data_IF_256541324205
#
_entry.id   IF_256541324205
#
_cell.length_a   1.000
_cell.length_b   1.000
_cell.length_c   1.000
_cell.angle_alpha   90.00
_cell.angle_beta   90.00
_cell.angle_gamma   90.00
#
_symmetry.space_group_name_H-M   'P 1'
#
loop_
_entity.id
_entity.type
_entity.pdbx_description
1 polymer ?
#
# COMPACT_ATOMS: atom_id res chain seq x y z
N UNK A 1 -3.69 18.91 -19.64
CA UNK A 1 -2.62 18.52 -19.86
C UNK A 1 -1.39 19.17 -20.11
N UNK A 2 -1.20 20.38 -20.58
CA UNK A 2 -0.37 21.01 -20.44
C UNK A 2 0.41 21.49 -19.37
N UNK A 3 -0.73 22.06 -18.33
CA UNK A 3 0.37 22.51 -16.99
C UNK A 3 0.16 21.39 -16.18
N UNK A 4 -0.52 20.29 -16.33
CA UNK A 4 0.33 18.66 -15.63
C UNK A 4 1.90 18.26 -16.13
N UNK A 5 2.00 18.55 -17.39
CA UNK A 5 3.44 18.62 -18.10
C UNK A 5 4.80 18.92 -17.41
N UNK A 6 4.48 20.51 -17.19
CA UNK A 6 5.17 21.19 -16.59
C UNK A 6 5.79 21.11 -15.38
N UNK A 7 5.32 20.23 -14.48
CA UNK A 7 5.62 20.17 -13.63
C UNK A 7 5.67 18.90 -12.78
N UNK A 8 5.75 18.10 -14.16
CA UNK A 8 5.81 15.85 -13.82
C UNK A 8 6.89 15.77 -13.57
N UNK A 9 8.19 16.35 -14.05
CA UNK A 9 9.53 15.63 -13.09
C UNK A 9 9.46 15.91 -11.88
N UNK A 10 9.23 17.27 -11.20
CA UNK A 10 9.48 17.51 -9.83
C UNK A 10 8.17 16.72 -8.92
N UNK A 11 6.93 16.39 -9.57
CA UNK A 11 6.17 15.54 -8.74
C UNK A 11 6.73 14.14 -8.70
N UNK A 12 7.07 13.75 -9.77
CA UNK A 12 7.64 11.82 -10.45
C UNK A 12 8.70 11.92 -9.21
N UNK A 13 9.53 12.91 -9.18
CA UNK A 13 10.48 13.02 -8.19
C UNK A 13 10.66 12.47 -6.52
N UNK A 14 9.48 13.58 -6.15
CA UNK A 14 8.99 13.86 -4.83
C UNK A 14 7.92 12.41 -4.66
N UNK A 15 7.11 12.12 -5.65
CA UNK A 15 6.27 10.99 -5.15
C UNK A 15 6.87 9.90 -4.96
N UNK A 16 7.94 9.46 -5.90
CA UNK A 16 9.37 8.47 -5.84
C UNK A 16 9.66 8.51 -4.61
N UNK A 17 10.19 9.51 -3.73
CA UNK A 17 11.17 9.53 -3.09
C UNK A 17 10.33 9.18 -1.49
N UNK A 18 9.02 9.69 -1.52
CA UNK A 18 7.63 8.94 -0.49
C UNK A 18 7.24 7.77 -0.96
N UNK A 19 6.99 7.30 -1.75
CA UNK A 19 6.44 6.02 -1.96
C UNK A 19 7.76 5.11 -1.40
N UNK A 20 8.81 5.22 -1.34
CA UNK A 20 10.04 4.46 -1.50
C UNK A 20 10.26 4.48 0.23
N UNK A 21 9.90 5.73 0.76
CA UNK A 21 10.15 5.67 2.28
C UNK A 21 8.50 5.26 2.67
N UNK A 22 7.76 5.54 2.76
CA UNK A 22 6.36 4.25 2.63
C UNK A 22 6.33 3.10 2.29
N UNK A 23 7.06 2.75 1.29
CA UNK A 23 7.12 0.83 0.90
C UNK A 23 7.90 0.37 1.97
N UNK A 24 9.03 1.04 2.90
CA UNK A 24 10.05 0.38 3.73
C UNK A 24 9.42 0.25 5.35
N UNK A 25 8.71 1.52 5.19
CA UNK A 25 7.74 1.18 6.82
C UNK A 25 6.55 0.39 6.32
N UNK A 26 5.83 0.01 5.67
CA UNK A 26 5.09 -1.27 4.93
C UNK A 26 5.59 -2.12 5.34
N UNK A 27 7.02 -2.16 4.63
CA UNK A 27 8.07 -3.79 4.95
C UNK A 27 7.68 -4.20 6.09
N UNK A 28 8.11 -3.31 7.12
CA UNK A 28 8.27 -3.68 8.74
C UNK A 28 7.45 -3.18 9.62
N UNK A 29 5.80 -3.56 9.05
CA UNK A 29 4.82 -3.18 9.63
C UNK A 29 4.01 -4.91 9.76
N UNK A 30 3.89 -4.91 11.34
CA UNK A 30 3.65 -5.99 11.49
C UNK A 30 1.86 -6.74 11.58
N UNK A 31 1.16 -5.81 10.71
CA UNK A 31 -0.17 -5.79 10.07
C UNK A 31 -0.08 -6.01 8.21
N UNK A 32 1.38 -6.08 7.99
CA UNK A 32 1.20 -6.10 6.42
C UNK A 32 2.29 -7.34 6.47
N UNK A 33 1.39 -8.26 5.09
CA UNK A 33 1.85 -9.46 4.84
C UNK A 33 2.81 -9.73 3.79
N UNK A 34 2.49 -8.65 3.09
CA UNK A 34 3.24 -8.58 1.58
C UNK A 34 3.56 -7.00 1.33
N UNK A 35 4.72 -6.73 0.28
CA UNK A 35 4.95 -4.88 -0.32
C UNK A 35 5.16 -5.31 -1.48
N UNK A 36 3.84 -4.49 -2.61
CA UNK A 36 4.37 -4.51 -3.82
C UNK A 36 5.45 -3.15 -4.36
N UNK A 37 6.33 -3.15 -4.67
CA UNK A 37 7.16 -1.54 -5.13
C UNK A 37 8.29 -1.63 -5.70
N UNK A 38 8.03 -1.60 -7.09
CA UNK A 38 9.93 -1.71 -7.72
C UNK A 38 11.10 -0.94 -7.41
N UNK A 39 10.34 0.06 -6.02
CA UNK A 39 12.01 0.33 -5.61
C UNK A 39 12.70 -0.20 -4.40
N UNK A 40 11.81 -1.78 -4.18
CA UNK A 40 12.55 -2.92 -3.10
C UNK A 40 13.65 -3.47 -3.73
N UNK A 41 14.65 -3.43 -2.65
CA UNK A 41 15.51 -4.80 -3.05
C UNK A 41 14.93 -5.91 -3.22
N UNK A 42 15.34 -6.24 -4.61
CA UNK A 42 14.69 -8.09 -4.65
C UNK A 42 13.48 -7.83 -5.11
N UNK A 43 12.81 -6.67 -5.03
CA UNK A 43 11.64 -6.55 -5.92
C UNK A 43 11.42 -7.20 -7.99
N UNK A 44 12.21 -7.53 -8.16
CA UNK A 44 12.39 -8.11 -9.39
C UNK A 44 12.88 -6.94 -10.61
N UNK A 45 13.71 -5.62 -10.21
CA UNK A 45 13.88 -4.54 -10.86
C UNK A 45 14.98 -3.83 -11.53
N UNK A 46 16.14 -4.71 -11.31
CA UNK A 46 16.85 -4.95 -12.79
C UNK A 46 16.68 -4.64 -13.98
N UNK A 47 15.30 -5.35 -14.02
CA UNK A 47 14.57 -5.40 -15.51
C UNK A 47 14.15 -3.40 -15.97
N UNK A 48 13.61 -2.90 -14.99
CA UNK A 48 12.98 -2.03 -15.44
C UNK A 48 14.09 -0.74 -15.48
N UNK A 49 15.13 -0.94 -13.95
CA UNK A 49 16.56 -0.03 -14.46
C UNK A 49 17.09 -0.63 -16.25
N UNK A 50 17.49 -2.06 -16.23
CA UNK A 50 17.54 -1.96 -17.89
C UNK A 50 16.66 -1.39 -18.50
N UNK A 51 15.48 -1.04 -18.34
CA UNK A 51 14.56 -0.36 -19.64
C UNK A 51 14.57 0.92 -19.67
N UNK A 52 15.83 1.59 -18.97
CA UNK A 52 15.84 3.05 -19.16
C UNK A 52 14.92 4.00 -17.74
N UNK A 53 14.21 3.11 -17.18
CA UNK A 53 13.46 3.83 -15.99
C UNK A 53 14.62 4.31 -15.19
N UNK A 54 14.05 5.70 -14.70
CA UNK A 54 14.99 6.73 -13.76
C UNK A 54 14.99 6.49 -12.21
N UNK A 55 13.27 5.91 -12.21
CA UNK A 55 12.98 5.33 -11.19
C UNK A 55 11.52 4.38 -10.68
N UNK A 56 11.61 4.14 -9.58
CA UNK A 56 10.39 3.01 -9.21
C UNK A 56 8.82 4.05 -9.32
N UNK A 57 8.70 4.89 -9.55
CA UNK A 57 7.53 5.70 -9.46
C UNK A 57 6.52 6.05 -8.22
N UNK A 58 5.51 6.66 -8.22
CA UNK A 58 4.93 6.82 -7.07
C UNK A 58 3.45 5.69 -6.78
N UNK A 59 3.41 4.93 -7.08
CA UNK A 59 2.25 3.79 -7.18
C UNK A 59 3.01 2.31 -6.11
N UNK A 60 2.57 2.23 -5.34
CA UNK A 60 2.80 0.78 -4.72
C UNK A 60 1.35 0.43 -4.06
N UNK A 61 1.20 -1.28 -3.92
CA UNK A 61 0.85 -2.17 -3.32
C UNK A 61 1.16 -2.53 -2.37
N UNK A 62 -0.04 -3.28 -1.07
CA UNK A 62 0.54 -4.01 -0.30
C UNK A 62 -0.59 -4.84 0.13
N UNK A 63 -0.25 -5.87 1.01
CA UNK A 63 -1.41 -6.81 1.70
C UNK A 63 -1.25 -6.88 2.59
N UNK A 64 -2.27 -6.69 3.57
CA UNK A 64 -2.61 -7.08 4.72
C UNK A 64 -2.94 -8.50 5.65
N UNK A 65 -2.32 -8.27 6.51
CA UNK A 65 -2.57 -9.79 7.12
C UNK A 65 -4.00 -10.33 6.82
N UNK A 66 -4.13 -11.88 7.01
CA UNK A 66 -5.37 -12.48 7.27
C UNK A 66 -6.10 -12.34 8.19
N UNK A 67 -7.41 -11.66 8.30
CA UNK A 67 -8.12 -11.19 9.01
C UNK A 67 -8.28 -10.11 9.72
N UNK A 68 -7.55 -9.30 9.10
CA UNK A 68 -7.46 -7.63 8.66
C UNK A 68 -8.44 -7.36 7.68
N UNK A 69 -9.16 -6.46 8.41
CA UNK A 69 -10.23 -6.15 6.62
C UNK A 69 -9.34 -4.86 6.20
N UNK A 70 -8.68 -5.17 5.21
CA UNK A 70 -8.41 -3.67 4.30
C UNK A 70 -9.19 -2.31 4.22
N UNK A 71 -10.29 -2.40 4.63
CA UNK A 71 -11.51 -1.09 4.38
C UNK A 71 -11.38 -0.87 5.23
N UNK A 72 -11.25 -1.51 6.73
CA UNK A 72 -10.60 -0.97 8.09
C UNK A 72 -9.55 0.48 8.15
N UNK A 73 -8.34 -0.14 7.26
CA UNK A 73 -7.34 0.88 7.02
C UNK A 73 -7.63 1.78 6.32
N UNK A 74 -8.75 1.71 4.89
CA UNK A 74 -8.43 2.46 4.04
C UNK A 74 -9.77 4.06 4.60
N UNK A 75 -10.70 3.04 5.44
CA UNK A 75 -11.62 4.16 5.99
C UNK A 75 -11.31 4.85 7.18
N UNK A 76 -10.11 4.93 7.75
CA UNK A 76 -9.69 5.21 8.88
C UNK A 76 -7.90 6.72 8.27
N UNK A 77 -8.23 6.38 6.88
CA UNK A 77 -7.09 7.42 6.00
C UNK A 77 -7.58 8.78 6.18
N UNK A 78 -6.91 9.56 6.81
CA UNK A 78 -7.28 11.04 6.42
C UNK A 78 -6.29 12.49 5.64
N UNK A 79 -5.15 11.55 5.03
CA UNK A 79 -4.26 12.55 4.34
C UNK A 79 -4.81 11.72 2.88
N UNK A 80 -4.48 10.18 3.03
CA UNK A 80 -5.20 9.35 1.30
C UNK A 80 -6.31 9.64 1.10
N UNK A 81 -6.55 10.01 0.28
CA UNK A 81 -7.77 10.08 -0.44
C UNK A 81 -8.38 8.88 -0.99
N UNK A 82 -10.01 7.98 -0.81
CA UNK A 82 -10.23 7.16 -1.58
C UNK A 82 -11.00 7.15 -3.03
N UNK A 83 -10.14 7.18 -3.94
CA UNK A 83 -9.96 7.55 -5.17
C UNK A 83 -9.31 6.38 -6.05
N UNK A 84 -9.63 6.09 -7.56
CA UNK A 84 -9.76 5.27 -8.64
C UNK A 84 -8.51 6.05 -9.24
N UNK A 85 -7.79 6.70 -8.94
CA UNK A 85 -6.89 7.64 -10.16
C UNK A 85 -5.24 8.00 -9.36
N UNK A 86 -4.18 7.96 -10.12
CA UNK A 86 -2.94 8.45 -9.63
C UNK A 86 -2.12 9.59 -10.59
N UNK A 87 -1.28 9.81 -9.89
CA UNK A 87 -0.37 10.67 -10.05
C UNK A 87 -0.54 12.24 -10.15
N UNK A 88 -1.78 12.35 -9.36
CA UNK A 88 -1.74 13.64 -8.91
C UNK A 88 -1.13 14.15 -7.64
N UNK A 89 -1.33 15.82 -7.34
CA UNK A 89 -0.63 16.04 -5.99
C UNK A 89 -1.10 15.39 -4.49
N UNK A 90 -2.46 14.94 -4.08
CA UNK A 90 -2.79 14.04 -3.45
C UNK A 90 -2.20 13.29 -3.62
N UNK A 91 -2.36 12.76 -2.60
CA UNK A 91 -2.15 11.01 -2.00
C UNK A 91 -3.33 10.34 -1.92
N UNK A 92 -3.63 9.06 -3.10
CA UNK A 92 -5.02 8.25 -3.04
C UNK A 92 -4.52 6.88 -2.33
N UNK A 93 -5.93 6.15 -2.32
CA UNK A 93 -5.60 4.84 -1.70
C UNK A 93 -6.95 4.12 -2.53
N UNK A 94 -7.09 2.85 -3.18
CA UNK A 94 -8.20 1.72 -2.98
C UNK A 94 -7.94 0.64 -2.26
N UNK A 95 -9.09 -0.01 -2.92
CA UNK A 95 -9.30 -2.09 -2.84
C UNK A 95 -9.67 -1.59 -4.02
N UNK A 96 -8.80 -2.63 -4.81
CA UNK A 96 -8.59 -3.13 -6.02
C UNK A 96 -9.62 -3.86 -6.67
N UNK A 97 -9.92 -4.78 -5.39
CA UNK A 97 -11.04 -6.10 -5.52
C UNK A 97 -12.56 -5.12 -5.62
N UNK A 98 -12.74 -4.23 -4.71
CA UNK A 98 -14.01 -2.85 -4.78
C UNK A 98 -14.21 -2.24 -5.43
N UNK A 99 -13.14 -2.01 -6.01
CA UNK A 99 -13.16 -0.80 -6.71
C UNK A 99 -12.96 -1.22 -8.47
N UNK A 100 -11.69 -0.55 -8.89
CA UNK A 100 -11.19 -1.30 -9.85
C UNK A 100 -11.42 -2.29 -10.64
N UNK A 101 -10.86 -3.46 -10.18
CA UNK A 101 -11.78 -4.61 -10.42
C UNK A 101 -12.49 -5.92 -9.70
N UNK A 102 -13.74 -4.71 -9.30
CA UNK A 102 -15.07 -5.51 -8.75
C UNK A 102 -15.73 -6.23 -9.50
N UNK A 103 -16.13 -5.94 -10.68
CA UNK A 103 -16.47 -6.43 -11.87
C UNK A 103 -15.94 -7.67 -12.53
N UNK A 104 -14.47 -8.25 -12.20
CA UNK A 104 -14.35 -9.36 -12.33
C UNK A 104 -14.35 -10.61 -11.09
N UNK A 105 -14.46 -11.55 -11.67
CA UNK A 105 -15.18 -12.60 -10.83
C UNK A 105 -13.64 -13.53 -10.14
N UNK A 106 -13.83 -13.33 -8.50
CA UNK A 106 -13.11 -13.50 -7.48
C UNK A 106 -11.78 -14.26 -8.19
N UNK A 107 -11.98 -15.66 -8.67
CA UNK A 107 -10.95 -16.51 -9.20
C UNK A 107 -10.52 -15.54 -10.65
N UNK A 108 -10.72 -14.93 -10.75
CA UNK A 108 -10.06 -14.09 -12.32
C UNK A 108 -8.93 -13.02 -11.64
N UNK A 109 -9.63 -12.49 -10.42
CA UNK A 109 -8.80 -11.54 -10.19
C UNK A 109 -7.57 -12.10 -9.10
N UNK A 110 -7.68 -13.28 -8.29
CA UNK A 110 -6.79 -13.91 -7.91
C UNK A 110 -5.69 -14.53 -9.05
N UNK A 111 -5.87 -14.87 -10.11
CA UNK A 111 -5.20 -14.93 -10.95
C UNK A 111 -4.13 -14.27 -11.14
N UNK A 112 -4.60 -13.26 -11.11
CA UNK A 112 -3.76 -11.76 -12.26
C UNK A 112 -3.24 -11.26 -10.49
N UNK A 113 -3.62 -11.60 -9.72
CA UNK A 113 -3.07 -11.08 -8.37
C UNK A 113 -3.15 -10.20 -7.77
N UNK A 114 -5.00 -9.85 -7.79
CA UNK A 114 -5.20 -8.71 -7.38
C UNK A 114 -6.23 -9.79 -6.25
N UNK A 115 -5.90 -9.87 -4.52
CA UNK A 115 -6.56 -10.48 -3.48
C UNK A 115 -7.39 -9.83 -2.97
N UNK A 116 -7.95 -9.92 -1.86
CA UNK A 116 -9.30 -9.67 -1.09
C UNK A 116 -8.87 -8.68 -0.24
N UNK A 117 -7.12 -8.81 0.37
CA UNK A 117 -6.16 -8.32 1.57
C UNK A 117 -5.56 -6.97 0.35
N UNK A 118 -5.73 -6.87 -0.76
CA UNK A 118 -4.68 -6.17 -1.72
C UNK A 118 -5.21 -4.88 -1.54
N UNK A 119 -3.93 -3.21 -1.01
CA UNK A 119 -4.52 -2.35 -0.81
C UNK A 119 -3.63 -1.73 -2.25
N UNK A 120 -4.07 -0.97 -2.82
CA UNK A 120 -3.09 -0.07 -4.12
C UNK A 120 -3.10 1.65 -3.63
N UNK A 121 -2.23 2.31 -3.29
CA UNK A 121 -1.64 3.67 -3.16
C UNK A 121 -1.17 4.27 -4.13
N UNK A 122 -1.37 5.35 -4.71
CA UNK A 122 -0.84 5.98 -5.42
C UNK A 122 0.00 7.59 -5.02
N UNK A 123 0.66 7.96 -4.40
CA UNK A 123 1.50 8.93 -3.81
C UNK A 123 1.89 9.92 -4.17
N UNK A 124 1.19 10.90 -3.51
CA UNK A 124 1.50 12.37 -3.54
C UNK A 124 3.04 12.71 -3.21
N UNK A 125 2.66 14.58 -2.92
CA UNK A 125 3.87 14.88 -2.71
C UNK A 125 4.04 15.70 -1.47
N UNK A 126 2.60 14.90 -0.37
CA UNK A 126 2.65 15.56 0.81
C UNK A 126 4.21 15.39 1.46
N UNK A 127 4.30 15.59 2.79
CA UNK A 127 5.21 15.18 3.77
C UNK A 127 5.41 13.53 4.03
N UNK A 128 6.09 13.26 3.80
CA UNK A 128 6.60 11.64 4.18
C UNK A 128 5.87 11.22 5.19
N UNK A 129 6.90 12.05 6.60
CA UNK A 129 6.46 11.36 7.43
C UNK A 129 4.87 11.32 8.16
N UNK A 130 3.88 12.80 7.91
CA UNK A 130 2.82 13.22 7.87
C UNK A 130 2.20 11.47 7.23
N UNK A 131 2.29 11.06 5.79
CA UNK A 131 1.72 10.21 4.68
C UNK A 131 2.28 8.86 6.10
N UNK A 132 3.33 8.37 6.77
CA UNK A 132 3.16 7.39 7.43
C UNK A 132 2.77 7.43 8.82
N UNK A 133 2.65 8.44 9.21
CA UNK A 133 1.75 8.71 10.72
C UNK A 133 0.52 8.58 10.15
N UNK A 134 -0.16 8.87 9.20
CA UNK A 134 -1.76 8.53 8.60
C UNK A 134 -1.97 6.99 8.51
N UNK A 135 -0.97 6.89 8.10
CA UNK A 135 -1.10 5.28 7.55
C UNK A 135 -0.89 4.29 9.03
N UNK A 136 0.01 4.47 9.67
CA UNK A 136 0.23 4.04 11.17
C UNK A 136 -1.14 4.07 12.13
N UNK A 137 -1.93 5.47 12.20
CA UNK A 137 -2.89 5.31 13.06
C UNK A 137 -4.20 5.27 12.53
N UNK A 138 -4.32 4.99 11.02
CA UNK A 138 -5.02 3.96 10.56
C UNK A 138 -4.90 2.84 10.41
N UNK A 139 -3.86 1.85 10.96
CA UNK A 139 -3.27 0.71 11.18
C UNK A 139 -3.66 0.50 12.47
N UNK A 140 -3.56 1.45 13.45
CA UNK A 140 -4.06 1.04 15.27
C UNK A 140 -5.28 0.83 15.09
N UNK A 141 -5.94 1.16 14.58
CA UNK A 141 -7.39 1.40 14.30
C UNK A 141 -7.62 0.44 13.76
N UNK A 142 -7.29 -0.38 12.77
CA UNK A 142 -7.79 -1.53 12.01
C UNK A 142 -7.41 -2.84 12.67
N UNK A 143 -6.52 -2.67 13.69
CA UNK A 143 -6.05 -3.47 14.75
C UNK A 143 -6.88 -3.51 16.06
N UNK A 144 -7.01 -2.38 16.19
CA UNK A 144 -8.58 -2.33 17.35
C UNK A 144 -9.55 -3.12 17.20
N UNK A 145 -9.74 -2.88 15.68
CA UNK A 145 -11.64 -3.44 15.33
C UNK A 145 -10.89 -4.98 15.03
N UNK A 146 -10.26 -5.16 14.57
CA UNK A 146 -9.58 -6.75 14.45
C UNK A 146 -9.72 -7.66 15.84
N UNK A 147 -9.00 -6.95 16.61
CA UNK A 147 -9.08 -7.50 18.30
C UNK A 147 -10.50 -7.57 18.67
N UNK A 148 -11.52 -6.74 18.72
CA UNK A 148 -12.65 -6.38 19.07
C UNK A 148 -13.78 -7.85 18.47
N UNK A 149 -13.47 -8.32 17.12
CA UNK A 149 -13.70 -8.81 16.56
C UNK A 149 -13.60 -10.69 16.47
N UNK A 150 -12.59 -10.19 17.46
CA UNK A 150 -11.55 -11.93 17.50
C UNK A 150 -11.68 -11.78 18.88
N UNK A 151 -11.84 -11.51 20.07
CA UNK A 151 -11.80 -11.15 21.54
C UNK A 151 -12.30 -12.67 21.83
N UNK A 152 -12.75 -13.79 21.62
CA UNK A 152 -13.16 -15.00 21.68
C UNK A 152 -12.15 -16.25 21.23
N UNK A 153 -10.88 -15.59 20.74
CA UNK A 153 -9.70 -16.51 19.91
C UNK A 153 -8.42 -15.77 20.38
N UNK A 154 -7.71 -16.67 21.29
CA UNK A 154 -5.92 -16.29 21.78
C UNK A 154 -5.49 -16.08 20.63
N UNK A 155 -5.77 -15.05 19.91
CA UNK A 155 -4.51 -15.03 18.36
C UNK A 155 -3.29 -14.42 19.38
N UNK A 156 -3.24 -14.15 20.09
CA UNK A 156 -1.95 -13.46 20.61
C UNK A 156 -0.37 -14.11 20.32
N UNK A 157 -0.71 -15.45 20.88
CA UNK A 157 0.25 -16.46 20.37
C UNK A 157 0.20 -16.86 19.15
N UNK A 158 -0.74 -16.68 18.35
CA UNK A 158 -0.51 -16.58 16.77
C UNK A 158 0.42 -15.89 16.05
N UNK A 159 0.36 -14.33 16.41
CA UNK A 159 1.05 -13.89 15.60
C UNK A 159 2.53 -13.61 16.05
N UNK A 160 2.95 -13.73 17.72
CA UNK A 160 4.20 -13.99 18.18
C UNK A 160 4.70 -15.42 17.90
N UNK A 161 4.12 -16.51 17.68
CA UNK A 161 4.89 -17.72 17.21
C UNK A 161 4.93 -17.73 15.62
N UNK A 162 4.16 -16.66 14.86
CA UNK A 162 4.95 -16.60 13.18
C UNK A 162 6.49 -15.89 13.53
N UNK A 163 7.43 -16.77 13.58
CA UNK A 163 8.85 -15.78 13.35
C UNK A 163 8.35 -15.34 12.38
N UNK A 164 9.14 -13.84 12.36
CA UNK A 164 9.72 -13.09 11.50
C UNK A 164 11.14 -13.88 10.91
N UNK A 165 10.39 -14.59 9.42
CA UNK A 165 12.33 -15.28 8.95
C UNK A 165 12.50 -14.23 8.13
N UNK A 166 13.79 -13.55 8.70
CA UNK A 166 14.40 -12.93 8.23
C UNK A 166 15.62 -13.85 7.12
N UNK A 167 14.86 -13.56 5.30
CA UNK A 167 15.66 -14.15 4.60
C UNK A 167 16.29 -12.84 4.10
#
# INVERSE_FOLDING_TARGET
VRRGIQTLALRMDRQQENANAIARYLLVHPLVKAVHYPGLPGAGDQRLAAKGLKGAGGVLSFEVVPGVDPADVLNNLHLFRLAVSLGAVESLAELPCRMTHFELPREERLKIGITDELVRLAVGIEDANDLIEDLGQAFDIAYARYIDRHADFDVFQQLTSGGVCLI
#
